data_IF_336778853802
#
_entry.id   IF_336778853802
#
_cell.length_a   1.000
_cell.length_b   1.000
_cell.length_c   1.000
_cell.angle_alpha   90.00
_cell.angle_beta   90.00
_cell.angle_gamma   90.00
#
_symmetry.space_group_name_H-M   'P 1'
#
loop_
_entity.id
_entity.type
_entity.pdbx_description
1 polymer ?
#
# COMPACT_ATOMS: atom_id res chain seq x y z
N UNK A 1 -13.31 9.09 -11.20
CA UNK A 1 -13.32 7.81 -11.89
C UNK A 1 -11.76 7.75 -11.52
N UNK A 2 -11.33 6.68 -10.52
CA UNK A 2 -10.18 6.70 -10.18
C UNK A 2 -9.58 5.41 -11.48
N UNK A 3 -8.78 5.81 -12.81
CA UNK A 3 -8.74 4.80 -13.28
C UNK A 3 -7.87 3.58 -12.95
N UNK A 4 -6.61 3.65 -11.89
CA UNK A 4 -6.19 2.56 -11.76
C UNK A 4 -5.62 3.00 -10.15
N UNK A 5 -5.69 1.95 -9.27
CA UNK A 5 -5.16 1.98 -7.68
C UNK A 5 -3.71 1.09 -7.56
N UNK A 6 -2.61 1.49 -6.74
CA UNK A 6 -1.56 0.62 -6.66
C UNK A 6 -1.75 0.58 -5.17
N UNK A 7 -1.55 -0.34 -4.93
CA UNK A 7 -1.45 -0.57 -3.77
C UNK A 7 0.29 -1.49 -3.22
N UNK A 8 0.67 -0.59 -2.43
CA UNK A 8 2.30 -1.18 -1.55
C UNK A 8 2.54 -1.08 -0.22
N UNK A 9 3.69 -1.59 0.50
CA UNK A 9 3.72 -0.79 1.60
C UNK A 9 3.92 0.54 2.18
N UNK A 10 4.63 1.26 1.26
CA UNK A 10 4.12 2.38 1.52
C UNK A 10 5.43 3.28 2.16
N UNK A 11 6.26 2.59 2.33
CA UNK A 11 7.99 2.85 3.28
C UNK A 11 8.64 3.69 1.62
N UNK A 12 9.04 4.47 1.86
CA UNK A 12 10.72 5.29 0.76
C UNK A 12 11.01 4.59 1.00
N UNK A 13 11.53 2.73 0.89
CA UNK A 13 12.53 2.29 0.58
C UNK A 13 12.49 1.64 -1.02
N UNK A 14 13.11 1.22 -1.73
CA UNK A 14 13.36 0.21 -3.07
C UNK A 14 12.23 0.51 -3.99
N UNK A 15 11.31 -0.48 -4.45
CA UNK A 15 10.69 -0.42 -5.38
C UNK A 15 9.24 0.71 -5.51
N UNK A 16 9.11 0.97 -4.09
CA UNK A 16 8.03 1.94 -3.73
C UNK A 16 8.32 3.09 -3.52
N UNK A 17 9.66 3.78 -3.63
CA UNK A 17 10.29 5.24 -3.94
C UNK A 17 9.87 5.50 -5.01
N UNK A 18 10.69 4.41 -6.37
CA UNK A 18 10.33 4.31 -7.56
C UNK A 18 9.34 4.39 -7.96
N UNK A 19 8.38 3.59 -7.65
CA UNK A 19 6.44 3.45 -7.65
C UNK A 19 5.99 4.82 -7.65
N UNK A 20 6.45 5.45 -6.58
CA UNK A 20 6.00 6.86 -5.86
C UNK A 20 6.24 7.79 -6.69
N UNK A 21 7.86 7.80 -7.15
CA UNK A 21 7.90 8.66 -8.55
C UNK A 21 7.73 9.06 -9.42
N UNK A 22 7.31 7.45 -10.02
CA UNK A 22 6.58 7.35 -11.22
C UNK A 22 5.42 7.70 -11.61
N UNK A 23 4.73 7.06 -9.93
CA UNK A 23 3.27 8.08 -10.51
C UNK A 23 2.67 9.53 -10.30
N UNK A 24 3.91 10.11 -9.47
CA UNK A 24 3.64 11.55 -9.20
C UNK A 24 4.13 12.44 -10.70
N UNK A 25 4.95 11.34 -11.51
CA UNK A 25 5.29 12.23 -13.08
C UNK A 25 4.62 11.91 -13.74
N UNK A 26 3.78 10.77 -14.04
CA UNK A 26 2.51 10.39 -14.58
C UNK A 26 1.83 11.00 -14.46
N UNK A 27 1.35 11.55 -13.54
CA UNK A 27 -0.43 12.38 -12.80
C UNK A 27 0.06 14.00 -12.81
N UNK A 28 1.28 14.30 -12.97
CA UNK A 28 1.92 15.74 -13.17
C UNK A 28 1.50 15.99 -15.02
N UNK A 29 2.23 14.91 -15.60
CA UNK A 29 1.70 15.01 -17.35
C UNK A 29 0.69 14.66 -17.82
N UNK A 30 0.08 13.92 -17.27
CA UNK A 30 -1.23 13.53 -17.84
C UNK A 30 -2.63 13.39 -16.86
N UNK A 31 -2.57 14.79 -16.08
CA UNK A 31 -3.51 15.08 -15.26
C UNK A 31 -3.65 14.75 -13.82
N UNK A 32 -3.94 15.59 -12.48
CA UNK A 32 -4.00 15.04 -11.14
C UNK A 32 -4.80 13.91 -10.83
N UNK A 33 -4.77 13.36 -10.55
CA UNK A 33 -5.43 11.87 -9.58
C UNK A 33 -6.06 10.56 -10.48
N UNK A 34 -5.25 10.60 -11.90
CA UNK A 34 -5.07 9.33 -12.64
C UNK A 34 -4.84 8.07 -12.09
N UNK A 35 -3.73 7.97 -11.17
CA UNK A 35 -3.26 6.87 -10.63
C UNK A 35 -3.40 7.29 -8.77
N UNK A 36 -3.99 6.55 -8.09
CA UNK A 36 -3.35 6.57 -6.68
C UNK A 36 -3.10 5.54 -6.61
N UNK A 37 -1.93 6.25 -5.05
CA UNK A 37 -1.23 5.22 -4.22
C UNK A 37 -1.74 5.05 -2.83
N UNK A 38 -2.35 3.81 -2.63
CA UNK A 38 -2.82 3.04 -0.91
C UNK A 38 -1.45 2.37 -0.59
N UNK A 39 -0.90 2.38 0.73
CA UNK A 39 -0.16 2.24 1.32
C UNK A 39 -0.99 0.79 2.22
N UNK A 40 -0.09 0.22 2.46
CA UNK A 40 -1.09 -1.01 3.74
C UNK A 40 0.20 -1.46 4.90
N UNK A 41 0.58 -1.39 5.90
CA UNK A 41 1.67 -1.27 6.51
C UNK A 41 1.26 -1.57 8.18
N UNK A 42 2.12 -2.37 9.12
CA UNK A 42 2.13 -2.03 10.09
C UNK A 42 2.20 -0.85 10.91
N UNK A 43 1.47 -0.59 12.11
CA UNK A 43 1.76 0.81 12.58
C UNK A 43 3.04 1.10 13.03
N UNK A 44 3.41 -0.26 13.72
CA UNK A 44 5.35 -0.43 14.08
C UNK A 44 5.78 0.15 13.44
N UNK A 45 6.15 -0.03 11.93
CA UNK A 45 6.53 0.78 11.29
C UNK A 45 6.72 2.05 10.56
N UNK A 46 5.67 2.65 11.49
CA UNK A 46 5.48 4.34 11.42
C UNK A 46 6.71 4.90 11.77
N UNK A 47 7.34 5.98 11.30
CA UNK A 47 8.28 6.37 12.14
C UNK A 47 7.18 7.87 12.71
N UNK A 48 7.99 8.16 13.83
CA UNK A 48 7.29 9.40 15.14
C UNK A 48 6.13 9.10 14.88
N UNK A 49 5.50 7.94 14.42
CA UNK A 49 3.53 7.58 15.31
C UNK A 49 3.09 8.18 16.49
N UNK A 50 4.22 8.73 17.72
CA UNK A 50 3.63 8.77 18.69
C UNK A 50 2.97 10.65 18.22
N UNK A 51 3.32 11.27 17.48
CA UNK A 51 2.93 12.62 16.75
C UNK A 51 2.08 12.40 15.69
N UNK A 52 1.68 11.56 14.94
CA UNK A 52 0.51 10.97 14.35
C UNK A 52 -0.97 10.48 15.54
N UNK A 53 -0.98 10.28 16.69
CA UNK A 53 -1.87 10.07 17.53
C UNK A 53 -2.46 10.76 17.54
N UNK A 54 -4.01 11.05 17.33
CA UNK A 54 -4.69 12.40 17.50
C UNK A 54 -5.43 11.73 18.88
N UNK A 55 -6.19 12.94 19.86
CA UNK A 55 -7.22 12.32 20.73
C UNK A 55 -8.55 12.70 19.92
N UNK A 56 -8.74 13.30 19.35
CA UNK A 56 -9.79 13.63 18.68
C UNK A 56 -9.91 13.29 17.33
N UNK A 57 -9.44 13.04 16.43
CA UNK A 57 -9.01 12.41 15.22
C UNK A 57 -8.99 13.48 14.53
N UNK A 58 -8.88 14.44 14.72
CA UNK A 58 -8.87 15.88 13.83
C UNK A 58 -7.40 16.17 14.12
N UNK A 59 -6.67 16.53 12.92
CA UNK A 59 -5.48 17.65 12.72
C UNK A 59 -4.73 17.63 11.41
N UNK A 60 -4.06 18.16 11.37
CA UNK A 60 -2.97 18.43 10.02
C UNK A 60 -1.66 17.96 11.20
N UNK A 61 -0.94 16.87 10.77
CA UNK A 61 0.24 16.15 11.46
C UNK A 61 1.28 16.35 10.30
N UNK A 62 2.55 16.67 10.16
CA UNK A 62 3.44 17.18 9.43
C UNK A 62 4.43 15.91 10.00
N UNK A 63 4.48 14.93 9.06
CA UNK A 63 5.21 13.65 9.33
C UNK A 63 7.09 14.64 8.91
N UNK A 64 7.73 14.61 10.16
CA UNK A 64 9.07 14.51 10.07
C UNK A 64 10.19 14.12 9.10
N UNK A 65 11.00 15.28 8.30
CA UNK A 65 11.39 14.38 7.51
C UNK A 65 12.63 13.61 7.69
N UNK A 66 13.00 12.36 6.94
CA UNK A 66 13.46 11.19 7.81
C UNK A 66 14.57 11.56 8.30
N UNK A 67 14.44 11.30 9.79
CA UNK A 67 15.86 11.73 10.79
C UNK A 67 17.04 10.90 10.56
N UNK A 68 18.14 10.89 10.37
CA UNK A 68 19.60 10.26 10.76
C UNK A 68 19.70 8.93 9.64
N UNK A 69 20.77 8.64 9.02
CA UNK A 69 21.47 7.82 8.48
C UNK A 69 21.43 6.62 9.60
N UNK A 70 20.55 5.32 9.33
CA UNK A 70 20.07 4.34 9.80
C UNK A 70 18.92 4.14 10.49
N UNK A 71 17.42 5.51 10.46
CA UNK A 71 16.38 5.04 11.09
C UNK A 71 15.82 3.79 9.95
N UNK A 72 14.26 3.70 10.71
CA UNK A 72 12.80 3.16 9.75
C UNK A 72 13.45 4.19 8.64
N UNK A 73 13.16 3.50 7.32
CA UNK A 73 12.70 4.15 6.07
C UNK A 73 11.16 5.42 6.12
N UNK A 74 10.89 6.28 6.05
CA UNK A 74 10.05 7.41 6.21
C UNK A 74 8.75 6.71 5.37
N UNK A 75 7.68 7.66 5.89
CA UNK A 75 6.02 7.44 4.35
C UNK A 75 6.94 7.53 3.36
N UNK A 76 6.25 7.54 2.53
CA UNK A 76 6.23 7.95 0.96
C UNK A 76 5.49 9.27 0.74
N UNK A 77 5.91 10.42 0.16
CA UNK A 77 5.35 11.33 -0.03
C UNK A 77 4.32 10.93 -0.90
N UNK A 78 4.62 10.27 -1.54
CA UNK A 78 3.73 10.23 -2.93
C UNK A 78 2.62 9.27 -2.83
N UNK A 79 2.24 9.24 -2.05
CA UNK A 79 1.03 7.91 -1.41
C UNK A 79 -0.06 8.77 -1.05
N UNK A 80 -1.72 8.40 -1.51
CA UNK A 80 -2.27 9.54 -1.57
C UNK A 80 -3.11 9.06 -0.44
N UNK A 81 -2.94 7.63 0.12
CA UNK A 81 -3.86 7.22 0.99
C UNK A 81 -2.90 5.73 2.26
N UNK A 82 -3.17 5.79 3.04
CA UNK A 82 -2.34 4.50 3.91
C UNK A 82 -3.29 4.25 4.87
N UNK A 83 -3.37 3.04 5.43
CA UNK A 83 -4.02 2.21 5.73
C UNK A 83 -2.67 1.60 6.62
N UNK A 84 -2.90 1.93 8.32
CA UNK A 84 -2.14 1.36 9.10
C UNK A 84 -2.63 0.31 10.03
N UNK A 85 -2.20 -0.83 10.36
CA UNK A 85 -2.70 -1.68 10.64
C UNK A 85 -2.07 -2.16 11.92
N UNK A 86 -2.61 -2.38 13.32
CA UNK A 86 -2.27 -2.15 14.13
C UNK A 86 -1.02 -2.92 14.88
N UNK A 87 -0.53 -2.26 15.73
CA UNK A 87 0.97 -2.79 16.54
C UNK A 87 0.88 -4.24 16.83
N UNK A 88 -0.05 -4.76 17.34
CA UNK A 88 -0.16 -6.50 17.78
C UNK A 88 -0.50 -7.17 16.66
N UNK A 89 -0.28 -6.69 15.74
CA UNK A 89 -0.24 -7.48 14.34
C UNK A 89 1.04 -8.55 13.84
N UNK A 90 0.85 -9.58 13.84
CA UNK A 90 1.51 -10.34 12.93
C UNK A 90 1.97 -10.04 11.59
N UNK A 91 3.17 -10.19 10.83
CA UNK A 91 3.60 -9.69 9.67
C UNK A 91 2.31 -10.14 8.98
N UNK A 92 2.41 -11.69 9.15
CA UNK A 92 1.12 -12.34 8.41
C UNK A 92 -0.34 -11.50 8.41
N UNK A 93 -0.77 -11.02 9.70
CA UNK A 93 -1.99 -10.25 9.55
C UNK A 93 -2.19 -9.14 8.45
N UNK A 94 -0.67 -8.47 8.30
CA UNK A 94 -0.86 -6.99 7.21
C UNK A 94 -0.82 -7.88 5.90
N UNK A 95 -0.36 -8.82 5.63
CA UNK A 95 -0.41 -9.69 3.91
C UNK A 95 -2.10 -10.21 4.13
N UNK A 96 -2.77 -10.63 4.99
CA UNK A 96 -3.59 -10.93 4.63
C UNK A 96 -4.96 -9.84 4.74
N UNK A 97 -4.84 -8.53 5.31
CA UNK A 97 -5.59 -7.62 5.50
C UNK A 97 -5.46 -6.67 3.95
N UNK A 98 -4.01 -6.92 3.52
CA UNK A 98 -3.74 -6.55 2.02
C UNK A 98 -4.86 -6.93 1.47
N UNK A 99 -4.80 -8.32 1.57
CA UNK A 99 -5.10 -9.62 0.10
C UNK A 99 -5.98 -9.87 0.06
N UNK A 100 -7.10 -9.10 1.71
CA UNK A 100 -8.52 -9.07 1.44
C UNK A 100 -8.23 -7.77 1.04
N UNK A 101 -8.45 -6.51 1.04
CA UNK A 101 -8.53 -5.38 0.34
C UNK A 101 -8.43 -5.50 -0.98
N UNK A 102 -7.26 -6.54 -1.44
CA UNK A 102 -7.09 -5.80 -3.11
C UNK A 102 -8.20 -6.93 -3.44
N UNK A 103 -8.67 -8.34 -3.43
CA UNK A 103 -10.03 -8.52 -3.28
C UNK A 103 -11.36 -7.86 -2.59
N UNK A 104 -11.38 -7.37 -2.11
CA UNK A 104 -12.86 -6.27 -1.67
C UNK A 104 -12.92 -5.53 -2.91
N UNK A 105 -11.56 -4.90 -3.06
CA UNK A 105 -11.55 -3.77 -4.33
C UNK A 105 -11.73 -4.23 -5.51
N UNK A 106 -11.11 -5.47 -5.87
CA UNK A 106 -11.60 -6.18 -7.68
C UNK A 106 -13.06 -6.49 -7.87
N UNK A 107 -13.92 -6.45 -6.35
CA UNK A 107 -15.21 -6.83 -6.36
C UNK A 107 -16.71 -5.63 -6.64
N UNK A 108 -15.69 -4.20 -6.14
CA UNK A 108 -15.92 -3.24 -6.14
C UNK A 108 -16.97 -2.38 -7.46
N UNK A 109 -17.03 -2.75 -8.54
CA UNK A 109 -17.27 -2.26 -9.44
C UNK A 109 -18.60 -3.60 -10.08
N UNK A 110 -19.82 -3.51 -9.98
CA UNK A 110 -20.87 -3.37 -10.36
C UNK A 110 -21.00 -4.26 -11.72
N UNK A 111 -20.54 -3.04 -12.88
CA UNK A 111 -20.06 -2.97 -14.00
C UNK A 111 -19.27 -3.83 -14.32
N UNK A 112 -18.07 -4.36 -14.34
CA UNK A 112 -17.45 -5.37 -13.83
C UNK A 112 -17.05 -6.03 -12.83
N UNK A 113 -17.42 -7.42 -13.22
CA UNK A 113 -17.99 -8.72 -12.01
C UNK A 113 -16.52 -8.67 -11.44
N UNK A 114 -15.17 -8.57 -12.30
CA UNK A 114 -14.14 -8.61 -11.60
C UNK A 114 -13.10 -7.87 -12.36
N UNK A 115 -12.33 -7.03 -11.69
CA UNK A 115 -11.95 -5.90 -12.01
C UNK A 115 -10.56 -6.67 -12.00
N UNK A 116 -9.50 -6.46 -13.21
CA UNK A 116 -8.33 -7.24 -13.67
C UNK A 116 -7.15 -6.42 -12.02
N UNK A 117 -6.96 -7.78 -11.52
CA UNK A 117 -5.77 -7.67 -10.21
C UNK A 117 -4.87 -8.25 -10.80
N UNK A 118 -3.18 -7.30 -10.51
CA UNK A 118 -1.99 -7.63 -10.99
C UNK A 118 -1.06 -7.42 -9.84
N UNK A 119 -0.33 -8.69 -9.28
CA UNK A 119 0.99 -8.39 -8.61
C UNK A 119 2.35 -8.27 -9.37
N UNK A 120 3.32 -7.73 -9.22
CA UNK A 120 4.19 -7.79 -9.57
C UNK A 120 5.38 -7.57 -8.02
N UNK A 121 6.16 -8.68 -8.37
CA UNK A 121 7.85 -8.74 -7.50
C UNK A 121 8.66 -8.71 -8.20
N UNK A 122 9.44 -7.72 -7.77
CA UNK A 122 10.75 -7.15 -8.30
C UNK A 122 11.83 -7.98 -7.69
N UNK A 123 11.70 -7.78 -6.62
CA UNK A 123 12.85 -8.12 -5.83
C UNK A 123 11.85 -8.32 -4.16
N UNK A 124 12.25 -9.30 -3.53
CA UNK A 124 12.25 -9.42 -1.97
C UNK A 124 12.35 -10.67 -1.36
N UNK A 125 11.99 -10.40 0.04
CA UNK A 125 12.07 -11.34 1.56
C UNK A 125 11.21 -12.58 1.22
N UNK A 126 11.48 -13.84 2.12
CA UNK A 126 10.31 -14.65 2.12
C UNK A 126 9.13 -14.48 2.40
N UNK A 127 8.64 -12.81 3.35
CA UNK A 127 7.46 -12.14 3.28
C UNK A 127 6.94 -11.59 2.20
N UNK A 128 7.89 -11.69 1.19
CA UNK A 128 6.97 -10.77 -0.03
C UNK A 128 6.87 -11.88 -1.07
N UNK A 129 7.46 -13.45 -0.29
CA UNK A 129 6.93 -14.43 -1.39
C UNK A 129 5.73 -15.05 -0.87
N UNK A 130 5.35 -14.66 0.56
CA UNK A 130 4.36 -15.48 1.07
C UNK A 130 3.21 -14.51 0.60
N UNK A 131 3.51 -12.82 0.67
CA UNK A 131 2.50 -12.37 -0.11
C UNK A 131 1.73 -12.78 -1.27
N UNK A 132 2.67 -12.93 -2.67
CA UNK A 132 2.48 -13.39 -3.77
C UNK A 132 1.80 -14.84 -3.65
N UNK A 133 2.29 -15.77 -2.77
CA UNK A 133 1.45 -16.68 -2.72
C UNK A 133 0.35 -16.54 -2.43
N UNK A 134 -0.36 -16.17 -1.35
CA UNK A 134 -1.05 -15.34 -1.04
C UNK A 134 -2.66 -14.80 -1.40
N UNK A 135 -1.97 -13.79 -2.71
CA UNK A 135 -2.41 -13.25 -3.67
C UNK A 135 -2.98 -14.36 -4.52
N UNK A 136 -1.78 -15.25 -5.42
CA UNK A 136 -2.13 -15.95 -6.44
C UNK A 136 -2.84 -16.75 -5.68
N UNK A 137 -2.78 -17.47 -4.60
CA UNK A 137 -4.28 -18.23 -3.96
C UNK A 137 -5.27 -17.84 -4.00
N UNK A 138 -5.91 -16.56 -3.53
CA UNK A 138 -6.98 -15.54 -3.69
C UNK A 138 -7.57 -15.19 -4.65
N UNK A 139 -6.62 -14.95 -5.71
CA UNK A 139 -7.15 -14.68 -6.94
C UNK A 139 -6.67 -15.50 -8.35
N UNK A 140 -5.95 -16.73 -7.91
CA UNK A 140 -5.98 -17.78 -9.07
C UNK A 140 -6.95 -18.79 -8.59
N UNK A 141 -7.85 -18.99 -7.17
CA UNK A 141 -8.64 -19.42 -6.86
C UNK A 141 -9.94 -19.15 -7.90
N UNK A 142 -9.67 -19.43 -9.50
CA UNK A 142 -10.81 -19.36 -10.05
C UNK A 142 -10.48 -20.15 -11.70
N UNK A 143 -11.58 -21.21 -11.58
CA UNK A 143 -11.59 -22.54 -12.46
C UNK A 143 -11.15 -23.73 -12.80
N UNK A 144 -11.01 -24.28 -11.35
CA UNK A 144 -11.20 -25.93 -11.60
C UNK A 144 -13.18 -26.49 -11.83
N UNK A 145 -13.51 -26.11 -12.65
CA UNK A 145 -14.54 -26.40 -13.38
C UNK A 145 -14.93 -27.90 -13.54
#
# INVERSE_FOLDING_TARGET
YLDSLVVTDGLSKGIVKLAGKAVRDYNDAYGQDRISLLAVLPWKWVPSRSELVSKDFAGLSNQPPPAVPGSLPGLDPNHNFFLMVDDNAETDTVVEVRTRIETLLSRLDESMPQAPACCILANGTLDDVASLHRFVELHIELHIR
#
